data_IF_108435988406
#
_entry.id   IF_108435988406
#
_cell.length_a   1.000
_cell.length_b   1.000
_cell.length_c   1.000
_cell.angle_alpha   90.00
_cell.angle_beta   90.00
_cell.angle_gamma   90.00
#
_symmetry.space_group_name_H-M   'P 1'
#
loop_
_entity.id
_entity.type
_entity.pdbx_description
1 polymer ?
#
# COMPACT_ATOMS: atom_id res chain seq x y z
N UNK A 1 -4.88 -56.81 -22.34
CA UNK A 1 -5.31 -56.56 -21.04
C UNK A 1 -3.99 -56.90 -20.15
N UNK A 2 -3.97 -55.45 -20.16
CA UNK A 2 -2.97 -54.94 -18.78
C UNK A 2 -3.30 -53.88 -18.35
N UNK A 3 -4.03 -54.18 -17.25
CA UNK A 3 -3.66 -52.60 -16.20
C UNK A 3 -3.58 -53.31 -14.65
N UNK A 4 -3.08 -53.31 -13.18
CA UNK A 4 -3.02 -51.62 -13.45
C UNK A 4 -2.02 -51.16 -11.95
N UNK A 5 -1.19 -50.52 -11.78
CA UNK A 5 -0.31 -50.62 -10.83
C UNK A 5 0.46 -48.64 -10.85
N UNK A 6 -0.75 -47.69 -10.49
CA UNK A 6 -0.35 -46.54 -10.60
C UNK A 6 -1.70 -45.77 -9.81
N UNK A 7 -1.62 -45.32 -8.31
CA UNK A 7 -2.53 -44.95 -7.73
C UNK A 7 -2.35 -44.21 -6.38
N UNK A 8 -1.18 -45.27 -5.59
CA UNK A 8 -1.27 -44.53 -4.06
C UNK A 8 0.04 -43.13 -4.30
N UNK A 9 0.98 -43.01 -5.29
CA UNK A 9 2.03 -41.96 -5.26
C UNK A 9 1.10 -40.06 -5.26
N UNK A 10 0.03 -40.55 -6.17
CA UNK A 10 -0.54 -38.97 -6.63
C UNK A 10 -1.17 -38.69 -5.43
N UNK A 11 -1.68 -39.02 -4.01
CA UNK A 11 -2.36 -38.22 -3.01
C UNK A 11 -1.33 -37.44 -1.84
N UNK A 12 0.21 -37.74 -2.03
CA UNK A 12 1.31 -37.08 -0.84
C UNK A 12 1.41 -36.23 -1.96
N UNK A 13 1.54 -35.47 -2.98
CA UNK A 13 2.18 -34.80 -2.76
C UNK A 13 1.22 -33.20 -3.25
N UNK A 14 0.26 -32.92 -2.33
CA UNK A 14 -1.11 -31.74 -2.30
C UNK A 14 -0.42 -30.88 -1.08
N UNK A 15 0.56 -31.33 -0.56
CA UNK A 15 0.40 -30.47 0.97
C UNK A 15 1.90 -29.40 1.07
N UNK A 16 2.94 -29.65 0.10
CA UNK A 16 3.70 -28.84 -0.47
C UNK A 16 4.58 -27.72 -0.57
N UNK A 17 3.33 -26.59 -1.23
CA UNK A 17 3.88 -25.70 -1.97
C UNK A 17 2.74 -24.49 -1.43
N UNK A 18 2.32 -24.86 -0.56
CA UNK A 18 1.51 -23.60 0.45
C UNK A 18 2.18 -22.65 1.07
N UNK A 19 2.64 -21.06 1.34
CA UNK A 19 3.35 -20.40 2.24
C UNK A 19 3.34 -21.56 3.36
N UNK A 20 5.04 -21.38 3.96
CA UNK A 20 5.17 -21.71 5.17
C UNK A 20 5.32 -20.94 6.32
N UNK A 21 3.68 -19.60 6.63
CA UNK A 21 4.36 -18.89 7.88
C UNK A 21 2.77 -19.98 8.57
N UNK A 22 2.87 -20.13 9.64
CA UNK A 22 2.40 -20.77 10.47
C UNK A 22 1.22 -20.25 10.88
N UNK A 23 0.61 -20.06 10.56
CA UNK A 23 -0.99 -19.26 11.19
C UNK A 23 -1.60 -18.49 9.98
N UNK A 24 -1.25 -18.52 8.78
CA UNK A 24 -1.92 -17.48 7.52
C UNK A 24 -3.06 -18.53 6.84
N UNK A 25 -3.78 -17.58 6.25
CA UNK A 25 -4.90 -18.70 5.15
C UNK A 25 -3.99 -18.82 4.10
N UNK A 26 -3.84 -20.33 3.39
CA UNK A 26 -3.39 -20.33 2.74
C UNK A 26 -3.64 -20.24 1.12
N UNK A 27 -3.59 -18.91 0.73
CA UNK A 27 -3.78 -18.12 -0.76
C UNK A 27 -2.31 -18.96 -1.64
N UNK A 28 -3.42 -19.83 -3.19
CA UNK A 28 -2.72 -20.35 -3.94
C UNK A 28 -2.00 -18.98 -5.05
N UNK A 29 -0.62 -18.70 -4.86
CA UNK A 29 -0.53 -17.64 -5.81
C UNK A 29 0.44 -18.30 -7.08
N UNK A 30 0.59 -19.36 -7.53
CA UNK A 30 0.60 -20.06 -8.29
C UNK A 30 0.55 -19.54 -9.69
N UNK A 31 1.00 -18.81 -10.43
CA UNK A 31 0.57 -18.31 -11.91
C UNK A 31 0.23 -17.11 -11.47
N UNK A 32 0.17 -16.18 -10.58
CA UNK A 32 -0.11 -15.16 -9.95
C UNK A 32 0.25 -14.11 -10.74
N UNK A 33 -0.76 -12.58 -11.33
CA UNK A 33 -0.33 -11.88 -12.35
C UNK A 33 -0.84 -10.80 -11.55
N UNK A 34 -0.63 -9.59 -11.92
CA UNK A 34 -1.55 -8.42 -11.93
C UNK A 34 -2.29 -7.96 -13.64
N UNK A 35 -3.28 -7.51 -13.34
CA UNK A 35 -4.65 -7.54 -14.35
C UNK A 35 -4.40 -5.88 -14.69
N UNK A 36 -3.64 -5.63 -16.08
CA UNK A 36 -4.03 -4.21 -16.44
C UNK A 36 -4.48 -4.45 -17.74
N UNK A 37 -5.44 -3.15 -17.40
CA UNK A 37 -6.20 -2.46 -18.56
C UNK A 37 -7.87 -3.51 -18.52
N UNK A 38 -8.21 -4.34 -17.13
CA UNK A 38 -9.27 -5.16 -17.84
C UNK A 38 -10.70 -4.21 -17.23
N UNK A 39 -11.66 -4.05 -19.07
CA UNK A 39 -13.15 -3.67 -18.80
C UNK A 39 -13.51 -3.79 -17.69
N UNK A 40 -13.80 -5.42 -16.57
CA UNK A 40 -14.40 -5.75 -15.69
C UNK A 40 -13.54 -5.20 -14.74
N UNK A 41 -12.64 -4.44 -14.36
CA UNK A 41 -12.13 -3.72 -13.36
C UNK A 41 -12.87 -2.32 -13.66
N UNK A 42 -13.68 -2.41 -13.13
CA UNK A 42 -14.85 -0.96 -13.15
C UNK A 42 -14.83 -1.06 -11.52
N UNK A 43 -14.78 0.26 -11.24
CA UNK A 43 -15.05 0.83 -9.82
C UNK A 43 -16.75 0.29 -9.53
N UNK A 44 -16.74 -0.53 -8.32
CA UNK A 44 -18.11 -0.86 -8.16
C UNK A 44 -19.19 0.19 -7.47
N UNK A 45 -18.35 1.03 -6.84
CA UNK A 45 -18.80 2.14 -6.16
C UNK A 45 -18.22 3.74 -6.97
N UNK A 46 -19.22 4.18 -7.72
CA UNK A 46 -18.63 5.79 -8.38
C UNK A 46 -19.10 6.93 -7.51
N UNK A 47 -18.39 7.09 -7.10
CA UNK A 47 -18.40 8.36 -5.33
C UNK A 47 -17.45 8.82 -5.06
N UNK A 48 -17.89 9.97 -5.06
CA UNK A 48 -16.59 11.24 -4.68
C UNK A 48 -15.95 10.73 -3.45
N UNK A 49 -14.46 10.67 -3.26
CA UNK A 49 -13.70 10.30 -1.92
C UNK A 49 -13.79 8.57 -1.84
N UNK A 50 -13.66 7.79 -2.91
CA UNK A 50 -14.03 6.31 -3.41
C UNK A 50 -13.19 5.99 -4.52
N UNK A 51 -11.47 5.20 -4.85
CA UNK A 51 -10.96 4.71 -5.63
C UNK A 51 -10.78 3.56 -5.52
N UNK A 52 -11.04 3.03 -6.59
CA UNK A 52 -10.84 1.90 -7.36
C UNK A 52 -9.17 1.14 -7.73
N UNK A 53 -8.84 0.64 -7.68
CA UNK A 53 -7.46 0.71 -8.22
C UNK A 53 -8.01 -0.34 -9.60
N UNK A 54 -7.07 0.12 -10.76
CA UNK A 54 -7.24 -0.94 -12.21
C UNK A 54 -6.83 -1.96 -11.72
N UNK A 55 -5.98 -2.30 -11.17
CA UNK A 55 -4.84 -3.07 -11.33
C UNK A 55 -4.45 -4.58 -10.61
N UNK A 56 -5.78 -4.95 -10.23
CA UNK A 56 -5.96 -6.30 -9.69
C UNK A 56 -5.71 -7.47 -9.53
N UNK A 57 -5.08 -8.36 -8.53
CA UNK A 57 -3.96 -9.35 -8.38
C UNK A 57 -5.26 -10.57 -8.98
N UNK A 58 -4.64 -11.56 -10.10
CA UNK A 58 -5.20 -12.73 -10.49
C UNK A 58 -4.56 -13.65 -10.07
N UNK A 59 -5.34 -14.96 -9.31
CA UNK A 59 -4.56 -15.96 -8.44
C UNK A 59 -5.45 -17.23 -9.19
N UNK A 60 -4.92 -17.37 -10.20
CA UNK A 60 -5.79 -18.50 -11.18
C UNK A 60 -4.96 -19.80 -10.00
N UNK A 61 -5.76 -20.57 -10.05
CA UNK A 61 -6.15 -22.44 -9.20
C UNK A 61 -6.37 -21.61 -7.94
N UNK A 62 -6.37 -20.48 -7.20
CA UNK A 62 -7.10 -20.35 -6.04
C UNK A 62 -8.80 -21.26 -5.83
N UNK A 63 -8.93 -22.30 -5.43
CA UNK A 63 -10.59 -22.46 -5.24
C UNK A 63 -10.59 -22.35 -3.79
N UNK A 64 -10.15 -22.23 -2.73
CA UNK A 64 -10.72 -21.75 -1.60
C UNK A 64 -12.11 -20.88 -1.39
N UNK A 65 -12.52 -21.37 -0.21
CA UNK A 65 -13.26 -20.17 0.05
C UNK A 65 -12.53 -19.31 0.90
N UNK A 66 -13.05 -17.70 1.03
CA UNK A 66 -12.53 -16.73 1.19
C UNK A 66 -13.47 -15.97 1.71
N UNK A 67 -13.79 -16.14 3.22
CA UNK A 67 -14.61 -15.97 4.41
C UNK A 67 -14.18 -14.76 4.93
N UNK A 68 -13.73 -13.34 4.18
CA UNK A 68 -12.87 -12.13 5.31
C UNK A 68 -12.51 -11.28 4.05
N UNK A 69 -12.87 -9.67 4.33
CA UNK A 69 -12.85 -8.95 3.96
C UNK A 69 -11.56 -7.76 4.42
N UNK A 70 -10.37 -7.65 4.45
CA UNK A 70 -9.43 -6.83 5.26
C UNK A 70 -9.31 -5.54 4.49
N UNK A 71 -9.39 -4.54 5.95
CA UNK A 71 -9.35 -3.09 6.03
C UNK A 71 -8.16 -2.36 6.92
N UNK A 72 -7.67 -1.35 6.14
CA UNK A 72 -6.25 -0.72 6.62
C UNK A 72 -6.77 0.56 6.96
N UNK A 73 -7.38 0.96 8.41
CA UNK A 73 -7.44 1.96 8.26
C UNK A 73 -6.62 3.24 8.68
N UNK A 74 -6.27 3.96 7.87
CA UNK A 74 -5.21 5.16 8.08
C UNK A 74 -6.11 6.49 8.32
N UNK A 75 -5.17 7.48 8.67
CA UNK A 75 -5.58 8.79 9.30
C UNK A 75 -6.34 9.65 7.73
N UNK A 76 -6.42 9.00 6.92
CA UNK A 76 -6.74 10.03 5.45
C UNK A 76 -7.24 9.01 4.76
N UNK A 77 -6.66 7.70 4.45
CA UNK A 77 -7.79 6.49 3.80
C UNK A 77 -7.98 5.48 4.48
N UNK A 78 -9.07 4.72 4.05
CA UNK A 78 -9.23 3.39 4.40
C UNK A 78 -8.97 2.47 3.37
N UNK A 79 -8.06 1.58 3.27
CA UNK A 79 -7.64 1.01 1.93
C UNK A 79 -8.22 -0.64 2.25
N UNK A 80 -8.94 -1.40 1.29
CA UNK A 80 -9.93 -2.49 1.60
C UNK A 80 -9.60 -3.23 0.51
N UNK A 81 -9.37 -4.65 0.83
CA UNK A 81 -8.84 -5.80 0.29
C UNK A 81 -9.91 -6.77 0.21
N UNK A 82 -10.28 -7.38 -0.48
CA UNK A 82 -11.36 -8.39 -0.88
C UNK A 82 -11.40 -9.50 -2.07
N UNK A 83 -11.99 -10.71 -2.06
CA UNK A 83 -11.44 -11.13 -2.67
C UNK A 83 -12.75 -11.64 -3.41
N UNK A 84 -13.03 -11.89 -4.72
CA UNK A 84 -13.64 -12.75 -5.57
C UNK A 84 -13.67 -13.59 -5.79
N UNK A 85 -14.33 -14.72 -6.52
CA UNK A 85 -14.11 -15.94 -7.21
C UNK A 85 -14.36 -15.70 -8.57
N UNK A 86 -13.43 -16.24 -9.70
CA UNK A 86 -13.86 -16.00 -10.40
C UNK A 86 -13.79 -17.59 -11.26
N UNK A 87 -14.97 -18.58 -11.17
CA UNK A 87 -15.35 -20.03 -11.64
C UNK A 87 -15.95 -19.97 -13.58
N UNK A 88 -15.92 -19.57 -14.12
CA UNK A 88 -16.49 -18.93 -15.41
C UNK A 88 -14.94 -18.51 -15.83
N UNK A 89 -13.96 -18.50 -15.44
CA UNK A 89 -12.43 -17.73 -16.37
C UNK A 89 -12.14 -19.36 -17.09
N UNK A 90 -11.22 -19.49 -17.36
CA UNK A 90 -10.20 -20.57 -18.56
C UNK A 90 -9.77 -21.34 -17.39
N UNK A 91 -8.75 -20.50 -16.45
CA UNK A 91 -8.20 -20.83 -15.03
C UNK A 91 -8.70 -21.48 -14.04
N UNK A 92 -9.77 -20.96 -13.95
CA UNK A 92 -10.93 -21.23 -12.14
C UNK A 92 -9.93 -20.06 -11.55
N UNK A 93 -10.77 -19.95 -10.33
CA UNK A 93 -9.66 -19.64 -9.33
C UNK A 93 -10.13 -18.01 -8.51
N UNK A 94 -9.74 -17.25 -8.64
CA UNK A 94 -10.47 -15.82 -8.36
C UNK A 94 -9.10 -14.75 -8.41
N UNK A 95 -9.71 -13.74 -7.67
CA UNK A 95 -9.04 -12.07 -7.90
C UNK A 95 -9.23 -11.20 -6.25
N UNK A 96 -7.90 -10.47 -6.14
CA UNK A 96 -8.10 -9.93 -5.17
C UNK A 96 -8.33 -8.11 -5.50
N UNK A 97 -9.17 -8.09 -4.85
CA UNK A 97 -9.71 -6.28 -5.33
C UNK A 97 -9.23 -5.41 -4.59
N UNK A 98 -8.88 -4.43 -4.90
CA UNK A 98 -8.77 -3.40 -3.98
C UNK A 98 -9.15 -2.13 -4.09
N UNK A 99 -9.90 -1.62 -3.21
CA UNK A 99 -10.59 -0.10 -2.91
C UNK A 99 -9.89 0.64 -2.05
N UNK A 100 -10.22 1.72 -1.84
CA UNK A 100 -9.71 3.05 -1.21
C UNK A 100 -11.06 3.71 -0.86
N UNK A 101 -11.32 4.26 0.12
CA UNK A 101 -12.19 5.06 0.99
C UNK A 101 -11.68 6.58 1.37
N UNK A 102 -11.66 7.75 1.36
CA UNK A 102 -11.67 9.06 2.12
C UNK A 102 -11.93 8.37 3.69
N UNK A 103 -11.17 8.51 4.85
CA UNK A 103 -11.63 8.14 6.15
C UNK A 103 -12.46 9.12 6.77
N UNK A 104 -12.40 10.44 6.16
CA UNK A 104 -13.81 11.52 6.37
C UNK A 104 -15.33 10.62 6.15
N UNK A 105 -15.20 9.87 5.10
CA UNK A 105 -16.41 9.32 4.45
C UNK A 105 -16.43 7.54 4.94
N UNK A 106 -16.21 7.24 6.34
CA UNK A 106 -15.83 5.89 6.34
C UNK A 106 -17.15 5.50 6.43
N UNK A 107 -17.97 5.55 6.05
CA UNK A 107 -19.67 5.29 6.22
C UNK A 107 -19.94 4.37 4.80
N UNK A 108 -19.08 5.38 3.84
CA UNK A 108 -19.21 4.43 1.99
C UNK A 108 -18.57 2.93 2.10
N UNK A 109 -17.04 3.15 3.24
CA UNK A 109 -16.24 1.65 3.40
C UNK A 109 -17.50 0.58 4.16
N UNK A 110 -17.91 0.97 4.92
CA UNK A 110 -19.31 0.10 5.95
C UNK A 110 -19.93 -0.39 5.33
N UNK A 111 -20.93 0.56 4.25
CA UNK A 111 -21.76 0.51 3.29
C UNK A 111 -21.36 -0.70 2.34
N UNK A 112 -20.27 -0.21 1.68
CA UNK A 112 -19.37 -1.47 1.03
C UNK A 112 -19.18 -2.80 1.42
N UNK A 113 -18.62 -2.70 2.64
CA UNK A 113 -18.45 -3.86 3.52
C UNK A 113 -20.15 -4.42 3.91
N UNK A 114 -20.96 -3.89 3.99
CA UNK A 114 -22.53 -4.74 4.08
C UNK A 114 -22.70 -5.33 2.93
N UNK A 115 -22.81 -4.60 1.57
CA UNK A 115 -22.99 -5.35 0.43
C UNK A 115 -22.41 -6.87 0.16
N UNK A 116 -20.68 -6.58 0.82
CA UNK A 116 -19.89 -7.88 0.57
C UNK A 116 -20.58 -8.84 1.39
N UNK A 117 -20.99 -8.06 2.68
CA UNK A 117 -21.79 -9.52 3.52
C UNK A 117 -23.00 -10.12 2.78
N UNK A 118 -23.86 -9.55 2.56
CA UNK A 118 -24.74 -10.08 1.74
C UNK A 118 -24.37 -10.75 0.65
N UNK A 119 -23.96 -10.31 -0.24
CA UNK A 119 -23.56 -11.06 -1.34
C UNK A 119 -22.67 -12.72 -1.11
N UNK A 120 -21.78 -12.60 -0.02
CA UNK A 120 -21.60 -14.12 0.67
C UNK A 120 -22.48 -14.63 1.63
N UNK A 121 -23.62 -13.90 1.90
CA UNK A 121 -24.76 -15.20 2.32
C UNK A 121 -25.74 -15.32 1.58
N UNK A 122 -25.94 -14.63 0.32
CA UNK A 122 -26.61 -15.47 -1.13
C UNK A 122 -25.47 -16.51 -1.51
N UNK A 123 -24.38 -16.45 -1.52
CA UNK A 123 -23.56 -17.37 -2.03
C UNK A 123 -23.24 -18.68 -1.15
N UNK A 124 -23.42 -18.35 0.08
CA UNK A 124 -23.43 -19.65 1.04
C UNK A 124 -24.64 -20.35 1.31
N UNK A 125 -24.09 -21.68 1.10
CA UNK A 125 -25.23 -22.54 1.64
C UNK A 125 -24.86 -23.03 2.81
N UNK A 126 -25.66 -24.13 3.38
CA UNK A 126 -26.66 -24.02 4.78
C UNK A 126 -25.27 -24.49 5.95
N UNK A 127 -24.01 -24.28 5.61
CA UNK A 127 -22.27 -24.52 6.53
C UNK A 127 -21.28 -23.51 6.26
N UNK A 128 -21.86 -22.26 5.71
CA UNK A 128 -21.14 -21.10 5.79
C UNK A 128 -20.17 -20.59 6.57
N UNK A 129 -19.58 -20.44 6.90
CA UNK A 129 -18.45 -19.49 8.02
C UNK A 129 -19.28 -18.06 7.70
N UNK A 130 -19.57 -17.28 8.85
CA UNK A 130 -19.86 -16.25 8.70
C UNK A 130 -18.64 -14.99 8.12
N UNK A 131 -18.85 -14.09 7.12
CA UNK A 131 -18.00 -13.03 6.82
C UNK A 131 -17.15 -12.01 8.27
N UNK A 132 -15.91 -12.31 8.13
CA UNK A 132 -15.27 -11.61 9.09
C UNK A 132 -14.61 -10.51 8.61
N UNK A 133 -14.53 -9.63 9.06
CA UNK A 133 -13.51 -8.41 9.13
C UNK A 133 -12.27 -7.95 9.50
N UNK A 134 -11.25 -8.29 8.92
CA UNK A 134 -9.59 -8.18 9.38
C UNK A 134 -9.30 -6.79 9.32
N UNK A 135 -8.86 -6.09 10.55
CA UNK A 135 -9.03 -4.81 10.60
C UNK A 135 -7.22 -4.38 11.05
N UNK A 136 -6.87 -3.16 10.17
CA UNK A 136 -5.24 -2.75 10.18
C UNK A 136 -5.24 -1.18 10.44
N UNK A 137 -4.33 -0.58 10.96
CA UNK A 137 -3.94 0.97 11.26
C UNK A 137 -4.77 1.28 12.20
N UNK A 138 -4.45 2.89 12.56
CA UNK A 138 -4.88 3.52 13.56
C UNK A 138 -6.53 3.77 13.68
N UNK A 139 -7.04 3.86 12.36
CA UNK A 139 -8.43 4.12 12.27
C UNK A 139 -9.55 2.29 12.73
N UNK A 140 -8.49 1.25 13.30
CA UNK A 140 -9.17 0.06 13.30
C UNK A 140 -9.51 -0.06 14.84
N UNK A 141 -9.00 0.85 15.60
CA UNK A 141 -9.44 1.01 17.02
C UNK A 141 -10.23 2.21 17.30
N UNK A 142 -10.17 3.32 16.24
CA UNK A 142 -11.25 4.48 16.38
C UNK A 142 -12.34 4.25 15.68
N UNK A 143 -12.52 3.34 14.56
CA UNK A 143 -13.73 3.02 14.15
C UNK A 143 -14.61 1.66 14.93
N UNK A 144 -13.88 0.86 15.25
CA UNK A 144 -14.09 -0.99 15.97
C UNK A 144 -15.47 -0.83 16.37
N UNK A 145 -15.92 -0.22 17.00
CA UNK A 145 -17.49 -0.16 17.58
C UNK A 145 -18.55 0.33 16.17
N UNK A 146 -17.79 1.63 15.68
CA UNK A 146 -19.03 1.66 14.52
C UNK A 146 -18.90 0.79 13.51
N UNK A 147 -17.82 0.23 13.20
CA UNK A 147 -17.95 -1.37 12.49
C UNK A 147 -18.83 -2.51 13.30
N UNK A 148 -18.66 -2.21 14.07
CA UNK A 148 -19.46 -3.43 14.91
C UNK A 148 -20.74 -3.65 15.01
N UNK A 149 -21.02 -2.30 15.17
CA UNK A 149 -22.77 -1.92 15.24
C UNK A 149 -23.25 -2.29 14.00
N UNK A 150 -22.45 -1.34 13.03
CA UNK A 150 -23.38 -1.69 11.64
C UNK A 150 -23.25 -2.81 10.67
N UNK A 151 -22.30 -3.95 11.26
CA UNK A 151 -22.11 -4.92 10.06
C UNK A 151 -22.39 -6.56 10.90
N UNK A 152 -22.22 -6.02 12.54
CA UNK A 152 -22.91 -7.27 12.90
C UNK A 152 -22.42 -8.69 12.77
N UNK A 153 -20.91 -8.36 12.33
CA UNK A 153 -20.03 -9.43 12.34
C UNK A 153 -18.38 -9.69 13.34
N UNK A 154 -17.75 -10.90 12.94
CA UNK A 154 -16.49 -10.68 14.08
C UNK A 154 -15.65 -10.04 13.04
N UNK A 155 -15.00 -8.75 14.14
CA UNK A 155 -13.57 -7.93 13.22
C UNK A 155 -12.65 -8.03 14.62
N UNK A 156 -11.72 -8.48 13.52
CA UNK A 156 -10.05 -8.84 14.50
C UNK A 156 -9.59 -7.95 13.93
N UNK A 157 -8.31 -7.09 14.95
CA UNK A 157 -7.90 -6.44 15.06
C UNK A 157 -6.18 -6.94 14.52
N UNK A 158 -5.04 -6.47 14.05
CA UNK A 158 -3.92 -6.72 13.99
C UNK A 158 -3.03 -5.56 13.87
N UNK A 159 -1.82 -5.52 14.52
CA UNK A 159 -0.86 -4.48 14.32
C UNK A 159 -0.31 -4.09 13.08
N UNK A 160 -0.50 -2.83 13.01
CA UNK A 160 -0.36 -2.18 11.59
C UNK A 160 1.40 -2.24 11.08
N UNK A 161 2.35 -2.53 11.85
CA UNK A 161 3.67 -2.56 11.34
C UNK A 161 3.77 -3.73 10.91
N UNK A 162 3.66 -5.07 11.88
CA UNK A 162 3.19 -6.73 11.21
C UNK A 162 2.40 -6.48 9.78
N UNK A 163 1.37 -6.11 9.88
CA UNK A 163 0.65 -5.77 8.89
C UNK A 163 1.43 -5.23 7.17
N UNK A 164 2.21 -4.73 7.80
CA UNK A 164 2.94 -3.33 6.53
C UNK A 164 3.78 -4.61 6.50
N UNK A 165 4.56 -5.72 6.89
CA UNK A 165 6.09 -5.81 7.05
C UNK A 165 5.42 -7.43 6.50
N UNK A 166 4.30 -8.15 6.41
CA UNK A 166 3.36 -8.97 6.18
C UNK A 166 2.89 -8.86 4.54
N UNK A 167 3.10 -7.96 4.38
CA UNK A 167 2.17 -7.44 2.93
C UNK A 167 3.29 -7.08 1.91
N UNK A 168 4.22 -6.43 2.11
CA UNK A 168 6.00 -6.27 1.55
C UNK A 168 6.58 -7.48 1.54
N UNK A 169 6.60 -8.04 2.42
CA UNK A 169 7.03 -9.82 1.98
C UNK A 169 6.45 -10.57 1.04
N UNK A 170 4.96 -10.40 0.96
CA UNK A 170 3.92 -10.98 0.07
C UNK A 170 4.19 -10.22 -1.54
N UNK A 171 4.63 -9.05 -1.57
CA UNK A 171 4.21 -8.13 -2.72
C UNK A 171 5.64 -8.63 -3.56
N UNK A 172 7.04 -8.51 -2.28
CA UNK A 172 8.52 -8.83 -3.22
C UNK A 172 8.73 -10.28 -3.48
N UNK A 173 7.85 -11.17 -2.73
CA UNK A 173 8.33 -12.68 -3.31
C UNK A 173 7.40 -13.65 -3.97
N UNK A 174 5.86 -12.75 -3.86
CA UNK A 174 4.77 -13.59 -4.45
C UNK A 174 4.24 -13.61 -5.49
N UNK A 175 4.59 -11.88 -5.34
CA UNK A 175 3.60 -11.23 -6.73
C UNK A 175 4.47 -10.37 -8.13
N UNK A 176 4.61 -11.57 -8.95
CA UNK A 176 5.63 -10.95 -10.26
C UNK A 176 5.21 -9.58 -11.07
N UNK A 177 6.29 -8.51 -11.70
CA UNK A 177 6.09 -7.15 -11.67
C UNK A 177 5.41 -6.13 -10.82
N UNK A 178 5.40 -6.93 -9.49
CA UNK A 178 4.91 -5.77 -8.31
C UNK A 178 5.71 -4.42 -8.09
N UNK A 179 6.99 -5.27 -7.75
CA UNK A 179 8.27 -4.17 -8.08
C UNK A 179 8.73 -3.81 -8.84
N UNK A 180 9.33 -2.16 -8.75
CA UNK A 180 10.04 -2.15 -9.71
C UNK A 180 10.62 -0.80 -9.53
N UNK A 181 11.95 -0.31 -10.25
CA UNK A 181 12.87 1.22 -9.89
C UNK A 181 12.35 2.11 -11.13
N UNK A 182 12.60 3.15 -10.54
CA UNK A 182 12.13 4.56 -11.33
C UNK A 182 12.90 5.47 -11.77
N UNK A 183 13.42 5.86 -12.78
CA UNK A 183 13.99 7.19 -13.46
C UNK A 183 13.21 7.79 -14.23
N UNK A 184 13.67 8.80 -14.46
CA UNK A 184 12.84 9.69 -16.22
C UNK A 184 13.80 9.00 -17.56
N UNK A 185 14.73 8.39 -17.72
CA UNK A 185 15.75 7.91 -19.09
C UNK A 185 14.91 6.18 -18.60
N UNK A 186 14.54 5.83 -17.20
CA UNK A 186 14.25 3.81 -17.34
C UNK A 186 13.17 4.20 -16.87
N UNK A 187 11.95 4.28 -17.90
CA UNK A 187 10.86 4.45 -16.85
C UNK A 187 10.02 2.77 -16.03
N UNK A 188 9.82 3.06 -15.19
CA UNK A 188 9.35 1.43 -14.65
C UNK A 188 9.78 0.11 -14.89
N UNK A 189 11.48 0.13 -14.37
CA UNK A 189 11.79 -1.22 -14.80
C UNK A 189 11.53 -2.27 -13.65
N UNK A 190 10.71 -3.46 -13.73
CA UNK A 190 10.99 -4.31 -12.70
C UNK A 190 11.84 -5.17 -12.15
N UNK A 191 11.73 -5.42 -11.01
CA UNK A 191 13.17 -5.95 -10.22
C UNK A 191 12.98 -6.95 -10.23
N UNK A 192 13.96 -7.78 -10.42
CA UNK A 192 14.09 -9.37 -10.80
C UNK A 192 14.19 -9.76 -9.19
N UNK A 193 13.93 -11.19 -9.20
CA UNK A 193 13.78 -11.82 -7.84
C UNK A 193 15.20 -12.06 -6.99
N UNK A 194 14.91 -11.77 -6.41
CA UNK A 194 16.14 -12.13 -5.19
C UNK A 194 16.26 -12.83 -4.37
N UNK A 195 17.32 -14.04 -4.02
CA UNK A 195 17.44 -14.77 -3.18
C UNK A 195 17.65 -14.13 -1.77
N UNK A 196 17.99 -12.73 -1.60
CA UNK A 196 18.23 -11.91 -0.38
C UNK A 196 17.40 -10.83 -0.18
N UNK A 197 16.14 -11.24 0.19
CA UNK A 197 15.81 -10.12 0.04
C UNK A 197 16.06 -8.64 1.61
N UNK A 198 16.87 -9.65 2.43
CA UNK A 198 17.02 -8.97 3.77
C UNK A 198 18.37 -8.45 4.09
N UNK A 199 18.86 -7.43 4.41
CA UNK A 199 17.55 -6.47 5.06
C UNK A 199 17.19 -5.67 3.83
N UNK A 200 16.17 -5.25 4.04
CA UNK A 200 15.93 -4.13 3.74
C UNK A 200 14.89 -2.40 4.38
N UNK A 201 14.48 -1.08 4.24
CA UNK A 201 14.25 -0.09 4.55
C UNK A 201 12.70 -0.02 4.19
N UNK A 202 11.48 -0.39 4.92
CA UNK A 202 10.75 0.25 4.72
C UNK A 202 10.43 1.29 4.79
N UNK A 203 9.76 2.52 4.17
CA UNK A 203 9.61 3.92 4.29
C UNK A 203 8.05 4.37 3.11
N UNK A 204 7.41 4.34 4.58
CA UNK A 204 6.20 4.01 4.08
C UNK A 204 5.26 5.56 4.51
N UNK A 205 5.14 6.15 3.72
CA UNK A 205 4.47 7.44 3.62
C UNK A 205 3.09 7.85 3.27
N UNK A 206 2.81 8.11 4.05
CA UNK A 206 0.97 7.85 4.40
C UNK A 206 0.78 9.27 4.76
N UNK A 207 0.11 9.93 6.08
CA UNK A 207 -0.37 11.13 6.70
C UNK A 207 0.71 11.66 7.43
N UNK A 208 1.69 10.96 7.92
CA UNK A 208 3.12 11.14 8.42
C UNK A 208 4.24 9.84 7.67
N UNK A 209 5.15 9.58 7.91
CA UNK A 209 6.08 8.70 7.43
C UNK A 209 6.85 7.81 8.46
N UNK A 210 6.58 6.64 8.27
CA UNK A 210 7.14 5.76 9.26
C UNK A 210 8.13 4.99 8.17
N UNK A 211 9.33 4.90 9.18
CA UNK A 211 10.66 3.91 8.59
C UNK A 211 11.13 2.73 9.33
N UNK A 212 11.00 1.53 8.90
CA UNK A 212 10.91 -0.08 9.29
C UNK A 212 11.94 -0.43 8.59
N UNK A 213 12.84 -0.76 9.67
CA UNK A 213 14.00 -1.38 9.31
C UNK A 213 13.74 -3.20 9.18
N UNK A 214 13.58 -4.19 8.29
CA UNK A 214 13.24 -5.68 8.07
C UNK A 214 14.43 -6.13 7.74
N UNK A 215 14.95 -6.91 8.94
CA UNK A 215 16.19 -7.84 9.04
C UNK A 215 15.88 -9.00 8.70
N UNK A 216 14.85 -9.64 8.39
CA UNK A 216 14.24 -10.82 8.26
C UNK A 216 12.77 -11.13 8.22
N UNK A 217 12.42 -12.53 8.73
CA UNK A 217 11.34 -13.03 8.54
C UNK A 217 10.27 -12.71 10.33
N UNK A 218 9.50 -11.58 9.99
CA UNK A 218 9.10 -11.18 11.32
C UNK A 218 10.35 -10.44 12.39
N UNK A 219 10.99 -10.07 11.66
CA UNK A 219 12.20 -9.54 12.59
C UNK A 219 12.22 -7.99 11.92
N UNK A 220 11.73 -6.92 12.77
CA UNK A 220 11.78 -5.67 12.01
C UNK A 220 12.12 -4.59 13.40
N UNK A 221 12.01 -3.24 13.18
CA UNK A 221 12.49 -2.21 14.08
C UNK A 221 11.54 -0.96 13.07
N UNK A 222 10.44 -0.17 13.96
CA UNK A 222 10.89 1.24 13.79
C UNK A 222 12.00 1.82 13.61
N UNK A 223 12.60 2.66 13.16
CA UNK A 223 13.77 3.12 12.97
C UNK A 223 13.67 4.76 13.25
N UNK A 224 12.83 5.15 12.46
CA UNK A 224 12.70 6.37 12.32
C UNK A 224 11.10 6.60 11.74
N UNK A 225 11.13 8.23 11.58
CA UNK A 225 10.37 8.78 10.57
C UNK A 225 10.15 10.51 10.64
N UNK A 226 9.20 11.09 9.86
CA UNK A 226 8.77 12.18 9.89
C UNK A 226 7.68 12.69 9.87
N UNK A 227 7.40 14.04 10.74
CA UNK A 227 5.72 14.21 10.27
C UNK A 227 5.22 15.27 8.79
N UNK A 228 6.17 15.24 7.89
CA UNK A 228 6.54 15.75 6.83
C UNK A 228 5.83 14.44 6.00
N UNK A 229 4.89 14.48 6.09
CA UNK A 229 4.32 13.35 5.22
C UNK A 229 3.09 13.93 4.34
N UNK A 230 2.66 13.08 3.19
CA UNK A 230 1.12 13.71 2.55
C UNK A 230 0.15 14.19 3.14
N UNK A 231 0.60 13.92 4.51
CA UNK A 231 -1.29 14.80 4.97
C UNK A 231 -0.21 16.79 5.55
N UNK A 232 1.12 16.80 5.20
CA UNK A 232 1.45 17.97 5.21
C UNK A 232 1.08 18.44 4.18
N UNK A 233 1.47 18.07 2.86
CA UNK A 233 1.50 18.40 1.36
C UNK A 233 0.44 18.73 0.81
N UNK A 234 -0.95 17.69 1.37
CA UNK A 234 -2.34 18.15 1.50
C UNK A 234 -2.89 19.33 2.56
N UNK A 235 -2.22 19.35 3.46
CA UNK A 235 -2.81 20.49 4.19
C UNK A 235 -2.23 22.46 4.12
N UNK A 236 -0.98 21.65 3.60
CA UNK A 236 -0.40 23.13 2.92
C UNK A 236 -0.85 23.48 1.51
N UNK A 237 -1.34 22.59 1.10
CA UNK A 237 -2.07 23.44 -0.77
C UNK A 237 -3.14 23.38 -0.34
N UNK A 238 -4.22 22.98 0.73
CA UNK A 238 -5.45 23.13 1.04
C UNK A 238 -5.90 24.91 1.45
N UNK A 239 -4.41 25.20 2.28
CA UNK A 239 -4.48 26.28 2.82
C UNK A 239 -3.81 27.63 1.97
N UNK A 240 -3.19 27.22 0.86
CA UNK A 240 -2.87 27.82 -0.25
C UNK A 240 -3.71 27.64 -1.40
N UNK A 241 -4.10 27.07 -1.21
CA UNK A 241 -4.97 26.93 -3.09
C UNK A 241 -6.48 26.55 -2.44
N UNK A 242 -7.28 26.55 -3.62
CA UNK A 242 -8.58 25.97 -3.73
C UNK A 242 -8.96 24.48 -4.01
N UNK A 243 -8.17 23.72 -4.38
CA UNK A 243 -7.55 22.38 -4.52
C UNK A 243 -8.52 21.68 -3.60
N UNK A 244 -9.72 20.60 -4.05
CA UNK A 244 -9.91 19.23 -3.15
C UNK A 244 -9.93 18.71 -2.46
N UNK A 245 -9.18 17.67 -3.96
CA UNK A 245 -8.35 16.31 -3.61
C UNK A 245 -6.90 16.44 -3.94
N UNK A 246 -6.27 14.91 -3.22
CA UNK A 246 -5.09 14.90 -3.55
C UNK A 246 -4.51 14.78 -4.90
N UNK A 247 -5.39 14.48 -5.95
CA UNK A 247 -4.89 14.10 -7.14
C UNK A 247 -4.88 15.24 -7.96
N UNK A 248 -5.91 16.78 -7.66
CA UNK A 248 -5.99 17.80 -8.45
C UNK A 248 -4.38 18.68 -7.67
N UNK A 249 -3.94 17.89 -6.63
CA UNK A 249 -2.60 18.79 -5.80
C UNK A 249 -1.43 18.55 -7.19
N UNK A 250 -1.49 17.08 -6.78
CA UNK A 250 -0.69 16.27 -7.40
C UNK A 250 -0.52 16.68 -9.62
N UNK A 251 -2.09 17.09 -9.61
CA UNK A 251 -2.30 17.50 -11.16
C UNK A 251 -1.85 19.07 -10.91
N UNK A 252 -1.82 19.47 -10.24
CA UNK A 252 -1.33 21.14 -10.40
C UNK A 252 0.29 20.94 -10.10
N UNK A 253 0.89 20.15 -9.36
CA UNK A 253 2.57 20.34 -9.49
C UNK A 253 2.88 19.71 -10.68
N UNK A 254 2.51 18.56 -11.29
CA UNK A 254 2.70 18.17 -13.07
C UNK A 254 2.66 19.14 -13.43
N UNK A 255 1.83 20.32 -13.51
CA UNK A 255 2.23 22.15 -14.62
C UNK A 255 3.11 23.02 -14.21
N UNK A 256 2.87 23.00 -13.06
CA UNK A 256 4.59 23.87 -12.39
C UNK A 256 5.30 23.70 -12.05
N UNK A 257 6.10 25.09 -12.31
CA UNK A 257 7.68 25.41 -12.07
C UNK A 257 8.11 25.84 -11.20
N UNK A 258 8.73 25.00 -10.14
CA UNK A 258 9.23 25.71 -8.45
C UNK A 258 10.12 27.09 -8.96
N UNK A 259 10.95 27.41 -10.29
CA UNK A 259 11.81 28.36 -9.95
C UNK A 259 11.32 29.73 -9.60
N UNK A 260 9.96 29.82 -10.16
CA UNK A 260 9.88 31.11 -9.44
C UNK A 260 9.76 31.39 -7.92
N UNK A 261 9.59 30.53 -6.79
CA UNK A 261 8.62 30.26 -5.81
C UNK A 261 10.40 29.38 -4.89
N UNK A 262 11.25 28.40 -5.36
CA UNK A 262 12.02 28.07 -4.74
C UNK A 262 13.56 28.93 -4.94
N UNK A 263 14.61 29.29 -3.63
CA UNK A 263 15.79 30.03 -4.42
C UNK A 263 16.95 28.54 -4.75
N UNK A 264 17.18 29.01 -6.12
CA UNK A 264 18.01 27.92 -6.55
C UNK A 264 19.36 28.20 -5.65
N UNK A 265 20.68 27.07 -6.36
CA UNK A 265 21.76 27.32 -5.93
C UNK A 265 22.23 28.02 -6.97
N UNK A 266 21.63 28.65 -8.43
CA UNK A 266 22.32 29.12 -9.99
C UNK A 266 21.89 30.79 -9.00
N UNK A 267 20.71 30.62 -8.20
CA UNK A 267 20.01 31.98 -8.03
C UNK A 267 21.21 32.72 -7.02
N UNK A 268 21.95 31.93 -5.99
CA UNK A 268 22.79 32.42 -4.86
C UNK A 268 24.27 32.84 -5.68
N UNK A 269 24.63 31.42 -6.60
CA UNK A 269 26.12 31.39 -7.26
C UNK A 269 26.32 31.85 -8.23
N UNK A 270 25.47 32.20 -8.87
CA UNK A 270 25.47 32.27 -10.51
C UNK A 270 25.51 31.08 -11.44
N UNK A 271 25.94 29.95 -10.98
CA UNK A 271 26.99 28.80 -11.27
C UNK A 271 26.45 27.67 -10.73
N UNK A 272 26.68 26.38 -11.02
CA UNK A 272 27.06 25.23 -10.20
C UNK A 272 27.78 25.28 -9.13
N UNK A 273 27.65 24.97 -7.93
CA UNK A 273 28.36 24.92 -6.97
C UNK A 273 29.29 23.42 -6.85
N UNK A 274 30.04 23.30 -7.57
CA UNK A 274 30.95 22.51 -7.78
C UNK A 274 31.81 21.82 -6.61
N UNK A 275 32.31 22.30 -5.77
CA UNK A 275 33.05 22.07 -4.44
C UNK A 275 32.16 21.24 -3.75
N UNK A 276 31.05 21.07 -3.99
CA UNK A 276 30.18 19.99 -3.05
C UNK A 276 29.37 19.32 -3.69
N UNK A 277 29.06 19.50 -5.20
CA UNK A 277 28.61 18.81 -6.42
C UNK A 277 26.89 19.26 -6.74
N UNK A 278 26.81 20.51 -6.54
CA UNK A 278 25.44 20.90 -6.53
C UNK A 278 25.13 21.74 -7.92
N UNK A 279 24.10 21.08 -8.26
CA UNK A 279 23.88 21.86 -9.95
C UNK A 279 23.06 23.42 -9.63
N UNK A 280 23.11 24.08 -10.52
CA UNK A 280 23.01 25.36 -10.46
C UNK A 280 20.75 24.87 -10.26
N UNK A 281 20.37 24.26 -11.13
CA UNK A 281 19.13 23.67 -10.50
C UNK A 281 18.57 23.15 -9.13
N UNK A 282 19.81 22.70 -8.48
CA UNK A 282 19.85 22.51 -7.13
C UNK A 282 18.84 23.42 -6.31
N UNK A 283 17.59 22.70 -5.53
CA UNK A 283 17.00 24.13 -4.58
C UNK A 283 17.64 23.53 -3.49
N UNK A 284 17.94 25.26 -3.15
CA UNK A 284 19.09 25.91 -2.22
C UNK A 284 18.03 26.14 -1.05
N UNK A 285 16.70 26.70 -0.83
CA UNK A 285 15.97 26.77 0.12
C UNK A 285 14.28 27.24 -0.45
N UNK A 286 13.46 26.39 -0.07
CA UNK A 286 12.28 26.01 -0.66
C UNK A 286 11.43 26.85 -0.47
N UNK A 287 10.76 27.74 -0.90
CA UNK A 287 9.79 28.95 -1.01
C UNK A 287 10.70 30.14 -0.45
N UNK A 288 12.00 30.11 -0.90
CA UNK A 288 13.29 31.23 -0.33
C UNK A 288 12.98 32.43 -1.70
N UNK A 289 12.25 32.79 -2.66
CA UNK A 289 12.20 33.90 -3.02
C UNK A 289 10.68 35.01 -3.16
N UNK A 290 9.78 34.02 -2.22
CA UNK A 290 8.40 34.40 -1.62
C UNK A 290 8.54 35.69 -1.00
N UNK A 291 9.67 35.42 0.43
CA UNK A 291 9.57 36.21 1.39
C UNK A 291 10.52 37.64 0.90
N UNK A 292 11.62 36.80 -0.29
CA UNK A 292 12.23 38.25 -0.58
C UNK A 292 11.22 39.46 -1.83
N UNK A 293 10.04 38.51 -2.48
CA UNK A 293 9.75 39.62 -3.44
C UNK A 293 8.86 40.18 -2.53
N UNK A 294 7.85 39.58 -1.38
CA UNK A 294 7.25 40.20 -0.38
C UNK A 294 8.10 41.93 -0.23
N UNK A 295 8.69 41.72 0.70
CA UNK A 295 9.89 42.71 1.05
C UNK A 295 10.06 43.55 0.00
N UNK A 296 10.02 43.23 -1.55
CA UNK A 296 10.16 44.72 -2.26
C UNK A 296 8.71 45.30 -2.59
N UNK A 297 7.48 44.79 -2.71
CA UNK A 297 6.67 45.01 -3.19
C UNK A 297 5.95 46.08 -2.02
N UNK A 298 6.35 46.11 -0.80
CA UNK A 298 6.22 47.04 0.39
C UNK A 298 6.56 48.59 -0.13
N UNK A 299 6.20 49.48 -0.25
CA UNK A 299 6.79 50.85 -0.80
C UNK A 299 7.47 51.21 0.99
N UNK A 300 8.48 51.84 0.41
CA UNK A 300 9.74 52.31 1.59
C UNK A 300 8.97 54.04 1.77
N UNK A 301 8.52 53.92 3.15
CA UNK A 301 7.23 55.17 3.57
C UNK A 301 8.44 55.51 4.25
N UNK A 302 9.51 56.16 3.72
CA UNK A 302 10.08 57.42 3.90
C UNK A 302 10.67 58.30 3.12
N UNK A 303 9.66 58.99 2.78
CA UNK A 303 10.56 60.35 2.38
C UNK A 303 8.94 61.06 1.95
N UNK A 304 8.84 62.35 2.86
CA UNK A 304 7.20 62.61 2.95
C UNK A 304 7.57 63.84 1.18
N UNK A 305 6.42 64.01 0.81
CA UNK A 305 6.04 65.04 0.25
C UNK A 305 4.80 65.18 -0.61
N UNK A 306 3.53 65.70 0.00
CA UNK A 306 2.44 65.75 -0.38
C UNK A 306 1.84 65.84 -2.29
N UNK A 307 1.19 64.94 -2.63
CA UNK A 307 0.05 65.70 -3.82
C UNK A 307 -1.11 64.89 -4.13
N UNK A 308 -2.04 65.31 -3.79
CA UNK A 308 -3.65 65.34 -4.20
C UNK A 308 -3.78 64.79 -5.09
N UNK A 309 -4.31 63.69 -5.99
CA UNK A 309 -5.67 63.23 -6.45
C UNK A 309 -5.62 62.06 -6.85
N UNK A 310 -6.98 61.38 -7.06
CA UNK A 310 -7.69 60.26 -7.34
C UNK A 310 -7.83 59.08 -6.84
N UNK A 311 -9.22 59.17 -6.05
CA UNK A 311 -9.75 57.82 -5.73
C UNK A 311 -10.20 57.00 -7.05
N UNK A 312 -9.14 55.81 -6.66
CA UNK A 312 -9.28 54.30 -7.96
C UNK A 312 -8.30 53.43 -6.89
N UNK A 313 -9.01 51.56 -7.13
CA UNK A 313 -9.37 51.29 -5.92
C UNK A 313 -8.21 50.98 -5.58
N UNK A 314 -7.31 50.72 -4.65
CA UNK A 314 -6.21 49.55 -3.95
C UNK A 314 -6.52 48.23 -4.18
N UNK A 315 -5.92 47.87 -5.14
CA UNK A 315 -5.85 46.19 -5.52
C UNK A 315 -4.04 46.58 -4.93
N UNK A 316 -3.55 46.16 -3.36
CA UNK A 316 -2.28 46.04 -3.25
C UNK A 316 -1.34 45.09 -4.32
N UNK A 317 -0.66 45.83 -4.32
CA UNK A 317 0.44 44.85 -5.09
C UNK A 317 1.52 43.38 -4.78
N UNK A 318 0.55 42.59 -4.14
CA UNK A 318 1.67 41.42 -3.32
C UNK A 318 1.81 40.69 -4.87
N UNK A 319 2.49 40.07 -4.52
CA UNK A 319 3.33 39.19 -5.74
C UNK A 319 2.55 38.11 -5.77
N UNK A 320 1.64 37.81 -6.73
CA UNK A 320 1.02 36.55 -7.05
C UNK A 320 1.30 35.09 -7.51
N UNK A 321 2.19 34.34 -6.73
CA UNK A 321 3.01 32.73 -7.13
C UNK A 321 1.79 32.46 -7.79
N UNK A 322 1.57 31.52 -8.95
CA UNK A 322 1.02 30.68 -9.30
C UNK A 322 0.90 29.43 -8.75
N UNK A 323 -0.61 28.73 -8.15
CA UNK A 323 -1.15 27.32 -7.67
C UNK A 323 0.05 26.29 -7.79
N UNK A 324 0.00 26.36 -9.41
CA UNK A 324 0.62 24.97 -10.14
C UNK A 324 2.68 25.14 -9.48
N UNK A 325 3.13 26.35 -9.06
CA UNK A 325 4.34 26.30 -9.03
C UNK A 325 4.48 26.04 -7.25
N UNK A 326 4.04 26.84 -6.67
CA UNK A 326 3.44 26.28 -5.01
C UNK A 326 3.65 24.77 -4.55
N UNK A 327 2.54 24.27 -5.48
CA UNK A 327 2.72 22.89 -5.44
C UNK A 327 3.97 21.90 -5.82
N UNK A 328 4.64 22.46 -7.11
CA UNK A 328 5.20 21.92 -7.47
C UNK A 328 6.66 22.14 -6.58
N UNK A 329 6.85 23.10 -5.92
CA UNK A 329 7.94 23.33 -5.16
C UNK A 329 7.56 22.51 -3.54
N UNK A 330 6.57 22.57 -3.44
CA UNK A 330 6.26 21.91 -2.19
C UNK A 330 6.13 20.42 -2.08
N UNK A 331 5.70 20.16 -3.44
CA UNK A 331 6.01 18.14 -3.55
C UNK A 331 7.48 18.28 -3.88
N UNK A 332 8.89 18.73 -4.18
CA UNK A 332 10.00 18.64 -4.10
C UNK A 332 10.19 18.90 -2.85
N UNK A 333 9.63 19.69 -1.89
CA UNK A 333 10.33 19.84 -0.53
C UNK A 333 10.12 18.67 0.72
N UNK A 334 8.50 17.96 0.61
CA UNK A 334 8.20 16.73 1.63
C UNK A 334 9.22 15.25 0.44
N UNK A 335 9.09 15.33 -1.00
CA UNK A 335 9.83 13.99 -1.34
C UNK A 335 11.38 14.37 -0.98
N UNK A 336 12.09 15.14 -1.79
CA UNK A 336 13.58 15.50 -1.40
C UNK A 336 13.78 15.22 0.40
N UNK A 337 13.09 15.95 1.18
CA UNK A 337 13.25 15.74 2.57
C UNK A 337 12.86 14.42 3.26
N UNK A 338 12.05 13.43 2.65
CA UNK A 338 11.43 12.28 3.28
C UNK A 338 13.23 11.66 2.18
N UNK A 339 13.14 11.42 0.47
CA UNK A 339 14.23 10.65 0.36
C UNK A 339 15.67 11.11 1.45
N UNK A 340 16.27 12.35 1.78
CA UNK A 340 17.32 12.26 2.81
C UNK A 340 17.29 11.80 3.63
N UNK A 341 16.30 11.34 4.53
CA UNK A 341 15.84 11.27 5.73
C UNK A 341 16.04 9.22 5.75
N UNK A 342 15.33 8.88 4.40
CA UNK A 342 15.54 7.60 4.32
C UNK A 342 17.11 7.14 3.50
N UNK A 343 17.67 8.20 3.17
CA UNK A 343 19.23 7.69 2.79
C UNK A 343 20.01 8.02 4.79
N UNK A 344 19.38 8.94 5.21
CA UNK A 344 20.32 8.68 6.55
C UNK A 344 19.68 7.54 7.20
N UNK A 345 18.70 7.18 7.27
CA UNK A 345 17.82 5.98 8.30
C UNK A 345 18.32 4.76 7.07
N UNK A 346 18.86 4.58 5.82
CA UNK A 346 19.69 3.21 5.16
C UNK A 346 20.73 3.62 5.31
N UNK A 347 21.70 4.59 5.68
CA UNK A 347 23.06 4.97 6.31
C UNK A 347 23.30 3.99 7.57
N UNK A 348 22.59 4.81 8.10
CA UNK A 348 22.90 4.43 10.03
C UNK A 348 23.02 3.05 9.77
N UNK A 349 21.71 2.22 9.26
CA UNK A 349 21.38 0.93 9.70
C UNK A 349 21.83 0.02 8.52
N UNK A 350 23.13 0.60 7.34
CA UNK A 350 23.97 -0.32 6.83
C UNK A 350 22.81 -1.35 5.64
N UNK A 351 21.80 -0.67 5.17
CA UNK A 351 20.70 -1.00 4.22
C UNK A 351 21.13 -0.36 3.07
N UNK A 352 20.73 -1.43 1.69
CA UNK A 352 21.20 -1.46 0.87
C UNK A 352 19.78 -0.64 -0.07
N UNK A 353 18.70 -1.80 0.15
CA UNK A 353 17.05 -1.48 -0.67
C UNK A 353 16.28 -0.70 0.21
N UNK A 354 15.89 0.25 -0.23
CA UNK A 354 14.77 1.17 0.25
C UNK A 354 13.43 1.01 -0.46
N UNK A 355 12.54 0.05 0.29
CA UNK A 355 10.95 -0.13 -0.74
C UNK A 355 10.51 1.25 0.21
N UNK A 356 9.94 1.91 -1.28
CA UNK A 356 8.90 3.37 -0.82
C UNK A 356 7.21 2.90 -0.91
N UNK A 357 6.46 2.79 -0.02
CA UNK A 357 5.16 2.66 0.52
C UNK A 357 4.63 3.58 0.74
N UNK A 358 2.95 3.11 0.70
CA UNK A 358 2.01 4.20 1.39
C UNK A 358 1.38 4.97 0.15
N UNK A 359 -0.02 5.74 0.48
CA UNK A 359 -0.93 6.50 -0.41
C UNK A 359 -0.42 7.83 -0.87
N UNK A 360 0.96 7.94 -0.79
CA UNK A 360 1.65 9.52 -1.17
C UNK A 360 2.06 9.88 -2.54
N UNK A 361 2.43 8.35 -3.23
CA UNK A 361 3.64 8.29 -4.34
C UNK A 361 2.46 8.38 -5.63
N UNK A 362 1.33 7.40 -5.27
CA UNK A 362 0.52 7.37 -6.08
C UNK A 362 0.73 7.42 -7.93
N UNK A 363 1.79 6.53 -8.34
CA UNK A 363 2.15 6.21 -9.49
C UNK A 363 2.74 8.00 -9.99
N UNK A 364 2.93 8.80 -8.94
CA UNK A 364 3.46 10.63 -9.55
C UNK A 364 4.94 10.05 -10.01
N UNK A 365 5.15 10.37 -11.55
CA UNK A 365 6.52 9.92 -11.96
C UNK A 365 7.48 11.16 -11.58
N UNK A 366 6.73 12.43 -10.94
CA UNK A 366 8.04 13.58 -10.46
C UNK A 366 8.48 12.97 -9.20
N UNK A 367 7.13 12.31 -7.76
CA UNK A 367 7.91 11.93 -6.91
C UNK A 367 8.36 10.70 -6.66
N UNK A 368 8.31 9.64 -7.95
CA UNK A 368 9.20 8.52 -7.72
C UNK A 368 10.68 9.18 -8.37
N UNK A 369 10.76 10.07 -9.60
CA UNK A 369 11.89 10.52 -9.87
C UNK A 369 12.77 11.19 -8.42
N UNK A 370 12.14 12.15 -7.82
CA UNK A 370 12.57 12.53 -6.86
C UNK A 370 13.44 11.96 -5.87
N UNK A 371 12.34 10.81 -5.25
CA UNK A 371 12.94 10.25 -3.96
C UNK A 371 13.86 9.31 -4.61
N UNK A 372 14.21 8.74 -6.39
CA UNK A 372 15.24 7.80 -6.80
C UNK A 372 16.31 8.45 -6.74
N UNK A 373 16.16 10.19 -7.22
CA UNK A 373 17.71 10.46 -7.68
C UNK A 373 18.06 11.09 -6.10
N UNK A 374 17.36 11.43 -4.76
CA UNK A 374 17.86 11.62 -3.86
C UNK A 374 18.21 10.55 -3.42
N UNK A 375 17.75 9.35 -3.41
CA UNK A 375 18.82 8.23 -2.89
C UNK A 375 19.98 8.09 -3.58
N UNK A 376 19.58 7.72 -4.54
CA UNK A 376 21.06 7.73 -5.44
C UNK A 376 22.24 9.09 -5.46
N UNK A 377 21.75 9.71 -5.50
CA UNK A 377 22.45 11.14 -5.26
C UNK A 377 23.45 11.22 -4.03
N UNK A 378 22.50 10.95 -2.85
CA UNK A 378 23.74 10.83 -1.69
C UNK A 378 23.93 9.71 -1.27
N UNK A 379 23.68 8.81 -1.86
CA UNK A 379 24.60 7.31 -1.22
C UNK A 379 25.40 7.35 -2.97
N UNK A 380 25.48 7.86 -3.89
CA UNK A 380 26.99 8.17 -4.99
C UNK A 380 26.28 6.60 -5.58
N UNK A 381 25.16 6.11 -5.41
CA UNK A 381 24.54 5.00 -5.98
C UNK A 381 24.69 3.41 -5.60
N UNK A 382 25.28 3.34 -4.48
CA UNK A 382 25.62 2.56 -3.51
C UNK A 382 24.33 1.93 -3.03
N UNK A 383 22.99 2.51 -2.83
CA UNK A 383 21.62 2.15 -2.48
C UNK A 383 20.70 2.05 -3.55
N UNK A 384 19.71 1.83 -3.55
CA UNK A 384 18.58 1.42 -4.36
C UNK A 384 17.03 1.38 -3.99
N UNK A 385 16.36 2.65 -4.67
CA UNK A 385 14.76 2.90 -4.28
C UNK A 385 14.26 1.80 -4.82
N UNK A 386 13.15 1.14 -4.40
CA UNK A 386 11.99 0.63 -5.05
C UNK A 386 10.18 1.05 -4.69
N UNK A 387 10.00 0.92 -5.95
CA UNK A 387 8.25 1.22 -5.62
C UNK A 387 7.56 -0.12 -6.24
N UNK A 388 6.66 0.07 -5.47
CA UNK A 388 5.37 -1.12 -5.60
C UNK A 388 4.35 -0.40 -6.78
N UNK A 389 3.74 -1.15 -7.05
CA UNK A 389 2.21 -1.11 -8.22
C UNK A 389 0.84 -0.93 -7.07
N UNK A 390 1.00 -1.49 -5.71
CA UNK A 390 0.05 -1.48 -4.86
C UNK A 390 0.40 -1.20 -3.71
N UNK A 391 1.42 0.00 -3.35
CA UNK A 391 1.90 0.42 -2.71
C UNK A 391 1.33 0.96 -1.86
N UNK A 392 0.23 1.64 -1.72
CA UNK A 392 -0.99 2.34 -0.58
C UNK A 392 -1.56 1.15 0.04
N UNK A 393 -2.10 -0.30 -0.42
CA UNK A 393 -2.21 -1.20 0.00
C UNK A 393 -1.62 -2.46 0.80
N UNK A 394 -0.17 -2.13 1.20
CA UNK A 394 0.53 -2.90 1.72
C UNK A 394 0.07 -3.26 3.14
N UNK A 395 -0.20 -2.71 4.27
CA UNK A 395 -0.95 -2.84 5.14
C UNK A 395 -2.66 -3.65 5.25
N UNK A 396 -3.19 -3.33 4.02
CA UNK A 396 -4.44 -4.47 3.73
C UNK A 396 -4.11 -5.62 3.46
N UNK A 397 -2.98 -5.97 2.37
CA UNK A 397 -2.59 -7.32 1.72
C UNK A 397 -2.10 -8.06 3.01
N UNK A 398 -1.16 -7.10 3.75
CA UNK A 398 -0.93 -8.11 5.26
C UNK A 398 -2.12 -8.27 5.97
N UNK A 399 -3.11 -7.83 6.45
CA UNK A 399 -3.94 -8.07 7.60
C UNK A 399 -4.72 -9.40 6.75
N UNK A 400 -5.20 -9.11 5.41
CA UNK A 400 -5.56 -10.44 4.55
C UNK A 400 -5.07 -11.46 4.95
N UNK A 401 -3.80 -11.66 4.50
CA UNK A 401 -2.88 -12.51 4.99
C UNK A 401 -3.07 -13.12 6.15
N UNK A 402 -3.31 -12.21 6.90
CA UNK A 402 -3.13 -13.00 8.75
C UNK A 402 -4.50 -13.55 9.27
N UNK A 403 -5.32 -13.89 8.38
CA UNK A 403 -6.74 -14.20 8.65
C UNK A 403 -6.56 -16.17 9.64
N UNK A 404 -6.76 -16.29 10.25
CA UNK A 404 -6.94 -17.76 10.77
C UNK A 404 -8.26 -18.57 10.57
N UNK A 405 -8.27 -19.60 9.75
CA UNK A 405 -9.55 -20.29 9.61
C UNK A 405 -9.88 -20.69 11.18
N UNK A 406 -11.70 -20.61 11.09
CA UNK A 406 -12.11 -21.55 12.29
C UNK A 406 -11.41 -22.85 12.66
N UNK A 407 -11.15 -23.26 14.01
CA UNK A 407 -10.20 -24.93 13.88
C UNK A 407 -8.97 -24.73 13.31
N UNK A 408 -8.20 -23.86 13.02
CA UNK A 408 -7.10 -24.01 13.20
C UNK A 408 -5.26 -24.05 14.64
N UNK A 409 -5.50 -24.96 14.52
CA UNK A 409 -4.14 -26.09 15.35
C UNK A 409 -5.41 -27.07 15.95
N UNK A 410 -6.80 -27.32 15.89
CA UNK A 410 -7.16 -29.00 16.16
C UNK A 410 -6.34 -29.45 15.10
N UNK A 411 -5.70 -30.11 15.02
CA UNK A 411 -5.16 -31.10 14.42
C UNK A 411 -6.51 -31.93 14.71
N UNK A 412 -6.79 -32.94 13.16
CA UNK A 412 -8.00 -33.89 13.35
C UNK A 412 -7.80 -34.94 15.13
N UNK A 413 -8.67 -34.61 16.05
CA UNK A 413 -9.11 -35.45 16.97
C UNK A 413 -10.69 -35.80 16.15
N UNK A 414 -10.61 -36.50 15.06
CA UNK A 414 -11.52 -37.43 15.31
C UNK A 414 -11.95 -37.90 16.14
N UNK A 415 -12.60 -37.09 16.92
CA UNK A 415 -13.48 -37.99 18.40
C UNK A 415 -13.87 -39.49 17.52
N UNK A 416 -13.06 -40.44 18.50
CA UNK A 416 -13.58 -42.01 18.11
C UNK A 416 -14.76 -42.07 18.48
N UNK A 417 -15.53 -41.35 18.88
CA UNK A 417 -17.65 -41.88 19.50
C UNK A 417 -17.96 -41.34 18.77
N UNK A 418 -18.09 -41.05 17.46
CA UNK A 418 -18.88 -40.84 16.38
C UNK A 418 -18.32 -41.60 15.10
N UNK A 419 -17.97 -43.08 15.33
CA UNK A 419 -18.30 -43.78 14.01
C UNK A 419 -19.76 -44.35 14.24
N UNK A 420 -20.63 -44.29 13.40
CA UNK A 420 -22.00 -45.20 12.96
C UNK A 420 -21.73 -46.33 13.89
N UNK A 421 -22.74 -46.89 14.44
CA UNK A 421 -22.69 -48.49 14.74
C UNK A 421 -22.90 -49.33 13.61
N UNK A 422 -22.55 -49.08 12.47
CA UNK A 422 -22.75 -49.69 11.20
C UNK A 422 -21.33 -50.07 11.18
N UNK A 423 -20.56 -49.16 10.88
CA UNK A 423 -19.01 -49.38 10.66
C UNK A 423 -17.95 -50.52 11.59
N UNK A 424 -18.81 -50.30 13.34
CA UNK A 424 -18.03 -50.93 14.00
C UNK A 424 -18.77 -53.21 13.60
N UNK A 425 -19.46 -53.30 13.92
CA UNK A 425 -20.08 -54.82 13.06
C UNK A 425 -19.21 -55.50 11.92
N UNK A 426 -19.46 -54.23 11.18
CA UNK A 426 -18.30 -54.61 9.60
C UNK A 426 -16.71 -54.63 10.15
N UNK A 427 -16.03 -54.51 11.03
CA UNK A 427 -14.22 -54.54 11.47
C UNK A 427 -14.35 -55.53 12.30
N UNK A 428 -15.38 -55.74 12.74
CA UNK A 428 -15.19 -56.94 13.94
C UNK A 428 -15.72 -58.35 13.28
N UNK A 429 -16.64 -58.31 12.11
CA UNK A 429 -16.88 -59.24 11.38
C UNK A 429 -15.81 -59.39 10.25
N UNK A 430 -14.83 -59.11 10.12
CA UNK A 430 -13.42 -59.08 9.33
C UNK A 430 -12.07 -59.68 9.84
N UNK A 431 -12.14 -59.46 11.07
CA UNK A 431 -10.92 -59.80 12.33
C UNK A 431 -11.35 -61.20 12.28
N UNK A 432 -12.62 -61.56 12.60
CA UNK A 432 -12.92 -62.90 12.96
C UNK A 432 -12.65 -64.20 11.53
N UNK A 433 -12.64 -63.90 10.39
CA UNK A 433 -12.77 -64.22 9.23
C UNK A 433 -10.85 -64.29 8.80
N UNK A 434 -10.20 -63.56 9.31
CA UNK A 434 -8.55 -63.62 9.29
C UNK A 434 -8.55 -64.52 10.16
N UNK A 435 -8.60 -64.48 11.66
CA UNK A 435 -8.28 -65.70 12.75
C UNK A 435 -8.51 -66.85 12.50
N UNK A 436 -9.48 -67.60 11.66
CA UNK A 436 -9.62 -69.11 11.14
C UNK A 436 -8.95 -69.47 10.06
N UNK A 437 -7.80 -68.55 9.04
CA UNK A 437 -7.09 -69.15 7.90
C UNK A 437 -5.66 -68.98 8.10
N UNK A 438 -5.49 -69.46 9.83
CA UNK A 438 -4.10 -69.49 10.30
C UNK A 438 -3.94 -70.77 11.29
N UNK A 439 -4.79 -71.52 11.58
CA UNK A 439 -4.95 -72.80 12.29
C UNK A 439 -4.50 -74.09 11.16
#
# INVERSE_FOLDING_TARGET
>A
MSSSTSNSAARGGRLEQAITNPGSVKINVKGAFIVDDDPRSKSPVRTDGVHYEGHDIRLPHHTGLVSHVAVDIGGSLAKLVYFTRELDSVDNGGRLNFINFETSRIDLCIDFIKQLKEEHEKLGGPSGDALCVMATGGGAFKYYDKLKEALNVDIIREDEMECLITGLDFFITEIPNEVFTYSETEPMQFAEARPDVYPYLLVNIGSGVSMIKVSGPKQFQRVGGTHLGGGTFWGIMSLLTGARTFDDMLAMADRGDNSGVDMLVGDIYGMDYSKIGLKNTAIASTFGKVFRMKNQTEPNDLDGESSSNGEAGRTNGEPKFQHEDMSRSLLYAISNNIGQIAYLQSEKHQVKHIYFGGSFIRGHRQTMNTLSYAIKFWSKGEKQAYFLRHEGYIGAVGVFLRRQPANWGRRNSIDEKTMPQVAKLVAEAQQNSDSQNQS
#
